data_IF_882920355875
#
_entry.id   IF_882920355875
#
_cell.length_a   1.000
_cell.length_b   1.000
_cell.length_c   1.000
_cell.angle_alpha   90.00
_cell.angle_beta   90.00
_cell.angle_gamma   90.00
#
_symmetry.space_group_name_H-M   'P 1'
#
loop_
_entity.id
_entity.type
_entity.pdbx_description
1 polymer ?
#
# COMPACT_ATOMS: atom_id res chain seq x y z
N UNK A 1 -2.05 10.24 12.47
CA UNK A 1 -3.78 9.65 12.39
C UNK A 1 -4.21 10.05 12.35
N UNK A 2 -5.51 10.68 11.70
CA UNK A 2 -6.66 11.09 11.55
C UNK A 2 -7.91 10.36 10.99
N UNK A 3 -8.83 10.50 12.38
CA UNK A 3 -9.80 9.83 12.45
C UNK A 3 -10.70 10.54 11.93
N UNK A 4 -11.96 10.09 10.51
CA UNK A 4 -12.60 10.71 9.85
C UNK A 4 -13.71 9.82 10.30
N UNK A 5 -14.32 10.73 11.57
CA UNK A 5 -16.30 10.26 11.79
C UNK A 5 -17.30 10.48 10.68
N UNK A 6 -18.06 9.24 10.46
CA UNK A 6 -19.17 9.68 9.46
C UNK A 6 -20.22 8.89 9.49
N UNK A 7 -21.48 9.36 9.22
CA UNK A 7 -22.25 8.29 9.22
C UNK A 7 -22.49 7.83 7.63
N UNK A 8 -22.92 6.53 7.72
CA UNK A 8 -22.91 5.55 6.51
C UNK A 8 -24.23 5.89 5.69
N UNK A 9 -24.55 6.73 4.90
CA UNK A 9 -25.58 7.42 4.21
C UNK A 9 -25.48 6.80 2.72
N UNK A 10 -27.34 6.66 1.86
CA UNK A 10 -27.18 5.87 0.89
C UNK A 10 -27.09 7.31 0.13
N UNK A 11 -26.35 7.41 -1.09
CA UNK A 11 -25.33 8.52 -2.03
C UNK A 11 -26.40 8.40 -3.19
N UNK A 12 -27.92 8.83 -2.71
CA UNK A 12 -28.74 9.05 -3.62
C UNK A 12 -28.80 10.99 -3.73
N UNK A 13 -28.09 11.48 -3.36
CA UNK A 13 -27.67 13.09 -3.79
C UNK A 13 -26.34 12.72 -4.57
N UNK A 14 -26.46 14.05 -5.37
CA UNK A 14 -25.46 14.07 -6.55
C UNK A 14 -24.39 15.09 -5.32
N UNK A 15 -22.86 14.39 -4.93
CA UNK A 15 -22.37 15.21 -3.91
C UNK A 15 -21.85 16.21 -5.42
N UNK A 16 -21.53 17.19 -4.54
CA UNK A 16 -20.95 18.47 -5.36
C UNK A 16 -19.03 18.21 -5.15
N UNK A 17 -18.81 17.84 -6.22
CA UNK A 17 -17.09 17.71 -5.36
C UNK A 17 -16.17 19.16 -6.05
N UNK A 18 -16.14 19.92 -4.92
CA UNK A 18 -15.12 20.56 -5.17
C UNK A 18 -13.61 20.19 -5.89
N UNK A 19 -12.94 20.50 -7.22
CA UNK A 19 -11.85 20.63 -7.82
C UNK A 19 -10.66 21.03 -6.57
N UNK A 20 -9.95 20.04 -6.39
CA UNK A 20 -8.84 20.21 -5.34
C UNK A 20 -8.30 21.21 -6.44
N UNK A 21 -7.03 21.72 -6.38
CA UNK A 21 -6.09 22.88 -6.26
C UNK A 21 -5.08 21.28 -6.96
N UNK A 22 -4.33 22.18 -7.49
CA UNK A 22 -2.56 21.92 -7.88
C UNK A 22 -2.01 21.48 -7.19
N UNK A 23 -1.30 19.80 -6.71
CA UNK A 23 -0.45 19.67 -5.57
C UNK A 23 1.08 19.88 -6.57
N UNK A 24 1.87 20.46 -5.74
CA UNK A 24 3.22 20.64 -5.87
C UNK A 24 4.38 19.72 -5.98
N UNK A 25 4.01 18.80 -6.46
CA UNK A 25 4.88 17.28 -6.01
C UNK A 25 5.68 17.36 -7.11
N UNK A 26 7.10 17.25 -6.91
CA UNK A 26 8.33 17.02 -7.43
C UNK A 26 7.85 15.77 -8.30
N UNK A 27 8.18 15.66 -9.66
CA UNK A 27 8.46 14.15 -10.42
C UNK A 27 9.70 14.25 -10.06
N UNK A 28 10.28 12.96 -9.79
CA UNK A 28 11.33 12.52 -9.82
C UNK A 28 12.13 11.64 -11.03
N UNK A 29 13.20 11.52 -11.71
CA UNK A 29 13.47 11.17 -12.77
C UNK A 29 13.85 9.52 -12.69
N UNK A 30 13.93 8.40 -13.70
CA UNK A 30 14.12 7.67 -13.42
C UNK A 30 15.79 7.32 -13.32
N UNK A 31 16.66 7.92 -13.39
CA UNK A 31 17.43 8.43 -13.66
C UNK A 31 18.25 8.65 -11.51
N UNK A 32 17.44 9.64 -10.89
CA UNK A 32 17.08 9.81 -9.84
C UNK A 32 16.44 9.19 -8.61
N UNK A 33 15.41 8.37 -9.04
CA UNK A 33 14.80 7.11 -8.47
C UNK A 33 15.82 5.88 -8.08
N UNK A 34 16.44 5.92 -9.48
CA UNK A 34 18.04 4.52 -9.15
C UNK A 34 18.55 4.79 -8.78
N UNK A 35 19.44 6.39 -8.04
CA UNK A 35 20.29 6.96 -7.61
C UNK A 35 19.93 6.87 -6.26
N UNK A 36 18.54 6.66 -6.06
CA UNK A 36 18.16 6.79 -4.50
C UNK A 36 18.05 4.64 -4.03
N UNK A 37 17.56 4.46 -4.73
CA UNK A 37 17.68 2.83 -4.92
C UNK A 37 19.01 2.75 -4.32
N UNK A 38 20.13 2.88 -5.52
CA UNK A 38 21.16 2.29 -4.84
C UNK A 38 21.77 2.88 -3.71
N UNK A 39 21.64 3.88 -3.21
CA UNK A 39 21.46 4.75 -1.63
C UNK A 39 21.00 3.67 -0.35
N UNK A 40 20.14 3.17 -1.09
CA UNK A 40 19.45 2.16 -0.22
C UNK A 40 20.17 0.72 -0.05
N UNK A 41 20.64 0.31 -1.29
CA UNK A 41 21.23 -0.86 -1.24
C UNK A 41 22.46 -0.61 -0.53
N UNK A 42 23.34 0.24 -0.80
CA UNK A 42 24.59 0.12 0.31
C UNK A 42 24.06 0.62 1.48
N UNK A 43 23.34 1.06 2.22
CA UNK A 43 22.69 0.87 3.76
C UNK A 43 22.39 -1.03 3.72
N UNK A 44 21.66 -1.47 3.05
CA UNK A 44 21.61 -2.71 3.19
C UNK A 44 23.19 -3.47 3.39
N UNK A 45 23.59 -3.16 2.72
CA UNK A 45 25.39 -3.69 2.73
C UNK A 45 26.02 -3.23 3.89
N UNK A 46 25.71 -2.32 3.89
CA UNK A 46 26.38 -1.66 5.52
C UNK A 46 25.47 -2.36 6.90
N UNK A 47 24.86 -2.95 6.86
CA UNK A 47 24.00 -3.67 7.49
C UNK A 47 23.66 -2.66 8.59
N UNK A 48 22.88 -1.11 7.67
CA UNK A 48 22.16 0.05 8.94
C UNK A 48 21.07 -0.42 8.55
N UNK A 49 20.50 -1.28 7.72
CA UNK A 49 18.65 -1.67 7.52
C UNK A 49 19.06 -2.93 6.56
N UNK A 50 18.13 -3.47 6.95
CA UNK A 50 18.12 -4.52 6.16
C UNK A 50 16.67 -4.81 5.12
N UNK A 51 15.74 -3.51 4.89
CA UNK A 51 15.32 -3.45 3.71
C UNK A 51 14.36 -2.11 4.05
N UNK A 52 14.28 -1.38 2.77
CA UNK A 52 13.48 -0.23 2.86
C UNK A 52 12.60 -0.01 1.48
N UNK A 53 11.06 0.33 2.08
CA UNK A 53 10.42 1.04 0.73
C UNK A 53 10.36 2.32 0.21
N UNK A 54 11.21 2.07 -0.70
CA UNK A 54 11.24 3.60 -1.68
C UNK A 54 9.94 3.71 -2.30
N UNK A 55 9.53 4.84 -2.68
CA UNK A 55 8.24 5.47 -3.45
C UNK A 55 8.44 6.61 -4.35
N UNK A 56 7.72 6.89 -5.12
CA UNK A 56 7.23 7.95 -6.32
C UNK A 56 6.41 7.76 -6.73
N UNK A 57 6.07 8.75 -7.49
CA UNK A 57 4.37 9.26 -7.69
C UNK A 57 4.72 9.32 -9.31
N UNK A 58 4.02 9.17 -10.24
CA UNK A 58 3.54 8.73 -11.84
C UNK A 58 2.44 9.95 -11.71
N UNK A 59 3.10 10.70 -12.09
CA UNK A 59 1.89 12.11 -13.24
C UNK A 59 1.75 11.54 -14.63
N UNK A 60 -0.01 11.71 -14.66
CA UNK A 60 -0.67 11.73 -16.02
C UNK A 60 -1.73 13.16 -15.97
N UNK A 61 -1.10 13.79 -17.01
CA UNK A 61 -2.14 14.48 -17.71
C UNK A 61 -3.76 14.14 -17.52
N UNK A 62 -4.92 14.62 -16.88
CA UNK A 62 -6.19 13.78 -16.97
C UNK A 62 -7.04 15.15 -16.69
N UNK A 63 -8.25 15.09 -17.65
CA UNK A 63 -9.27 15.97 -17.91
C UNK A 63 -10.32 14.65 -17.15
N UNK A 64 -10.93 14.84 -15.64
CA UNK A 64 -11.71 14.63 -15.30
C UNK A 64 -13.29 14.79 -15.70
N UNK A 65 -13.57 14.23 -16.57
CA UNK A 65 -15.23 14.36 -16.27
C UNK A 65 -16.10 14.06 -15.13
N UNK A 66 -15.75 12.58 -14.74
CA UNK A 66 -16.46 11.93 -13.94
C UNK A 66 -15.60 11.00 -13.47
N UNK A 67 -15.46 11.02 -11.69
CA UNK A 67 -14.30 10.33 -10.89
C UNK A 67 -15.33 8.89 -10.66
N UNK A 68 -16.61 8.53 -10.73
CA UNK A 68 -16.97 7.52 -10.78
C UNK A 68 -16.93 6.60 -11.42
N UNK A 69 -17.26 6.84 -12.85
CA UNK A 69 -16.71 5.69 -13.98
C UNK A 69 -15.37 5.55 -13.37
N UNK A 70 -14.26 6.32 -12.91
CA UNK A 70 -13.12 5.57 -13.07
C UNK A 70 -13.21 4.72 -11.75
N UNK A 71 -13.93 4.78 -10.82
CA UNK A 71 -13.91 3.89 -9.70
C UNK A 71 -14.92 2.80 -9.87
N UNK A 72 -16.02 2.88 -11.32
CA UNK A 72 -16.87 2.18 -11.84
C UNK A 72 -16.31 1.11 -12.68
N UNK A 73 -15.40 1.54 -13.32
CA UNK A 73 -13.94 0.89 -14.34
C UNK A 73 -13.23 -0.01 -13.45
N UNK A 74 -12.50 0.48 -12.35
CA UNK A 74 -11.67 -0.18 -11.40
C UNK A 74 -12.72 -1.38 -10.48
N UNK A 75 -13.77 -1.12 -10.27
CA UNK A 75 -14.53 -1.95 -9.54
C UNK A 75 -14.71 -3.22 -10.50
N UNK A 76 -15.34 -3.64 -12.08
CA UNK A 76 -15.38 -3.90 -12.84
C UNK A 76 -13.78 -4.57 -13.38
N UNK A 77 -12.64 -4.19 -12.90
CA UNK A 77 -11.80 -4.33 -13.65
C UNK A 77 -10.82 -5.86 -12.63
N UNK A 78 -11.43 -5.18 -11.09
CA UNK A 78 -10.42 -5.62 -10.04
C UNK A 78 -11.72 -6.44 -9.44
N UNK A 79 -11.90 -7.67 -9.02
CA UNK A 79 -13.06 -8.43 -8.53
C UNK A 79 -12.28 -8.13 -7.34
N UNK A 80 -11.59 -8.59 -6.77
CA UNK A 80 -10.48 -8.41 -5.47
C UNK A 80 -10.10 -7.10 -4.93
N UNK A 81 -9.49 -6.94 -3.75
CA UNK A 81 -8.98 -5.71 -2.67
C UNK A 81 -10.43 -4.88 -2.73
N UNK A 82 -10.18 -3.79 -1.88
CA UNK A 82 -11.06 -2.98 -1.38
C UNK A 82 -11.03 -2.14 -1.85
N UNK A 83 -11.89 -1.44 -2.57
CA UNK A 83 -12.25 -0.17 -3.84
C UNK A 83 -13.16 1.05 -2.85
N UNK A 84 -12.12 1.96 -3.06
CA UNK A 84 -12.67 3.27 -2.46
C UNK A 84 -13.09 4.67 -3.04
N UNK A 85 -13.60 5.58 -2.72
CA UNK A 85 -13.67 6.71 -3.43
C UNK A 85 -13.66 7.94 -2.12
N UNK A 86 -12.23 8.95 -1.98
CA UNK A 86 -12.42 9.45 -1.01
C UNK A 86 -12.06 11.22 -1.26
N UNK A 87 -13.07 11.97 -1.06
CA UNK A 87 -12.84 13.17 -1.21
C UNK A 87 -12.74 14.06 0.71
N UNK A 88 -11.38 14.33 0.69
CA UNK A 88 -11.12 14.75 2.00
C UNK A 88 -10.83 16.49 1.40
N UNK A 89 -11.54 17.60 2.25
CA UNK A 89 -10.83 18.64 2.29
C UNK A 89 -9.09 19.17 1.95
N UNK A 90 -8.87 18.22 3.32
CA UNK A 90 -7.20 18.46 3.05
C UNK A 90 -6.17 18.17 2.27
N UNK A 91 -6.95 16.84 1.69
CA UNK A 91 -6.10 15.89 1.15
C UNK A 91 -6.56 15.36 -0.37
N UNK A 92 -7.39 16.18 -0.65
CA UNK A 92 -8.18 16.37 -2.26
C UNK A 92 -8.95 14.91 -2.49
N UNK A 93 -9.59 14.57 -3.50
CA UNK A 93 -10.03 13.54 -4.16
C UNK A 93 -8.40 12.44 -4.05
N UNK A 94 -9.07 11.48 -3.56
CA UNK A 94 -8.21 9.84 -3.69
C UNK A 94 -9.66 8.90 -4.64
N UNK A 95 -9.12 7.78 -5.27
CA UNK A 95 -9.61 6.53 -5.94
C UNK A 95 -8.55 5.35 -5.42
N UNK A 96 -8.62 4.74 -5.26
CA UNK A 96 -8.03 3.10 -4.99
C UNK A 96 -8.28 2.05 -4.97
N UNK A 97 -7.50 0.56 -5.09
CA UNK A 97 -7.89 -0.02 -5.04
C UNK A 97 -7.25 -1.09 -4.26
N UNK A 98 -7.17 -1.54 -2.87
CA UNK A 98 -5.73 -2.03 -1.98
C UNK A 98 -6.20 -2.96 -1.75
N UNK A 99 -5.28 -4.49 -2.14
CA UNK A 99 -5.20 -5.55 -1.62
C UNK A 99 -4.80 -5.77 -0.39
N UNK A 100 -4.06 -5.22 0.66
CA UNK A 100 -3.63 -5.91 1.46
C UNK A 100 -4.21 -5.26 2.89
N UNK A 101 -5.06 -6.09 3.72
CA UNK A 101 -5.52 -6.33 4.81
C UNK A 101 -4.79 -5.66 5.64
N UNK A 102 -4.59 -4.98 6.55
CA UNK A 102 -3.83 -4.00 7.43
C UNK A 102 -4.51 -5.03 9.50
N UNK A 103 -5.80 -5.20 9.20
CA UNK A 103 -6.61 -6.22 10.37
C UNK A 103 -8.15 -5.66 9.79
N UNK A 104 -8.53 -7.02 10.00
CA UNK A 104 -10.24 -7.21 9.97
C UNK A 104 -10.69 -8.81 10.84
N UNK A 105 -11.53 -8.53 11.49
CA UNK A 105 -12.29 -9.04 12.68
C UNK A 105 -12.96 -8.33 13.62
N UNK A 106 -12.96 -9.09 14.96
CA UNK A 106 -14.13 -8.55 15.96
C UNK A 106 -13.33 -9.80 16.91
N UNK A 107 -13.83 -9.38 18.51
CA UNK A 107 -13.06 -9.90 19.59
C UNK A 107 -13.97 -11.11 20.29
N UNK A 108 -15.15 -11.47 19.56
CA UNK A 108 -15.89 -12.96 19.43
C UNK A 108 -15.46 -13.82 18.13
N UNK A 109 -15.05 -13.53 17.08
CA UNK A 109 -14.80 -14.68 16.20
C UNK A 109 -13.04 -14.55 15.72
N UNK A 110 -12.47 -13.82 16.38
CA UNK A 110 -11.21 -13.32 16.26
C UNK A 110 -10.64 -12.40 15.19
N UNK A 111 -9.64 -12.01 14.88
CA UNK A 111 -8.73 -11.47 13.68
C UNK A 111 -8.29 -11.49 13.02
N UNK A 112 -8.02 -11.07 11.67
CA UNK A 112 -7.60 -11.32 10.53
C UNK A 112 -6.06 -10.58 10.04
N UNK A 113 -5.25 -11.13 9.51
CA UNK A 113 -4.46 -10.22 8.83
C UNK A 113 -3.39 -11.07 8.00
N UNK A 114 -2.39 -10.44 7.08
CA UNK A 114 -1.72 -11.39 6.48
C UNK A 114 -0.52 -10.60 5.93
N UNK A 115 0.46 -11.36 5.43
CA UNK A 115 2.04 -10.71 5.09
C UNK A 115 2.04 -10.73 3.40
N UNK A 116 1.74 -9.77 3.30
CA UNK A 116 1.36 -9.63 1.17
C UNK A 116 3.15 -8.63 0.80
N UNK A 117 4.07 -9.69 0.48
CA UNK A 117 5.66 -9.00 0.05
C UNK A 117 6.32 -9.95 -0.87
N UNK A 118 6.95 -9.82 -1.77
CA UNK A 118 7.88 -9.90 -2.36
C UNK A 118 6.77 -9.84 -4.02
N UNK A 119 7.37 -9.38 -4.91
CA UNK A 119 6.55 -9.18 -6.02
C UNK A 119 6.98 -9.87 -7.69
N UNK A 120 6.26 -10.41 -8.58
CA UNK A 120 6.52 -10.91 -9.58
C UNK A 120 5.07 -10.63 -10.75
N UNK A 121 5.41 -10.21 -11.91
CA UNK A 121 4.75 -9.94 -13.15
C UNK A 121 4.04 -11.34 -13.28
N UNK A 122 2.40 -11.42 -13.64
CA UNK A 122 1.81 -12.27 -13.77
C UNK A 122 2.07 -12.85 -15.26
N UNK A 123 2.72 -12.12 -15.94
CA UNK A 123 2.92 -12.34 -17.14
C UNK A 123 4.33 -12.83 -17.71
N UNK A 124 4.77 -12.92 -16.62
CA UNK A 124 6.09 -13.38 -16.57
C UNK A 124 6.44 -15.23 -15.96
N UNK A 125 6.62 -16.17 -16.69
CA UNK A 125 6.47 -17.01 -15.99
C UNK A 125 8.28 -17.33 -14.94
N UNK A 126 8.29 -16.90 -14.09
CA UNK A 126 9.62 -16.58 -13.34
C UNK A 126 8.90 -17.17 -12.25
N UNK A 127 10.42 -17.84 -11.82
CA UNK A 127 10.42 -18.50 -10.30
C UNK A 127 10.73 -17.28 -9.41
N UNK A 128 9.90 -17.53 -8.26
CA UNK A 128 10.26 -16.95 -6.71
C UNK A 128 11.77 -17.04 -6.39
N UNK A 129 12.83 -15.54 -6.36
CA UNK A 129 13.96 -15.60 -5.94
C UNK A 129 14.00 -15.78 -4.43
N UNK A 130 15.40 -15.84 -3.91
CA UNK A 130 15.77 -15.84 -3.00
C UNK A 130 15.37 -14.51 -2.17
N UNK A 131 15.50 -13.36 -2.74
CA UNK A 131 15.16 -11.65 -2.63
C UNK A 131 13.75 -12.01 -1.73
N UNK A 132 12.75 -12.48 -3.12
CA UNK A 132 11.56 -12.22 -2.72
C UNK A 132 10.90 -13.35 -1.45
N UNK A 133 11.97 -14.14 -1.13
CA UNK A 133 11.57 -14.84 0.40
C UNK A 133 11.95 -14.37 0.87
N UNK A 134 13.15 -13.87 1.03
CA UNK A 134 13.24 -12.90 2.20
C UNK A 134 12.94 -11.57 2.58
N UNK A 135 12.20 -10.63 1.53
CA UNK A 135 11.22 -9.59 1.54
C UNK A 135 10.04 -10.06 2.14
N UNK A 136 9.42 -11.46 1.84
CA UNK A 136 8.19 -11.75 1.81
C UNK A 136 8.27 -12.10 3.86
N UNK A 137 9.48 -12.86 4.55
CA UNK A 137 10.25 -13.01 5.47
C UNK A 137 9.96 -12.18 6.67
N UNK A 138 10.28 -10.86 6.18
CA UNK A 138 10.61 -9.73 7.25
C UNK A 138 9.12 -9.72 7.33
N UNK A 139 8.36 -9.51 6.30
CA UNK A 139 7.23 -8.34 6.70
C UNK A 139 6.12 -9.86 7.84
N UNK A 140 6.66 -11.63 7.32
CA UNK A 140 6.00 -12.54 8.23
C UNK A 140 6.49 -12.33 9.92
N UNK A 141 7.58 -12.22 9.71
CA UNK A 141 8.47 -11.76 10.94
C UNK A 141 8.03 -10.90 12.07
N UNK A 142 8.17 -10.03 11.36
CA UNK A 142 6.72 -9.16 11.80
C UNK A 142 5.65 -8.69 12.60
N UNK A 143 4.71 -9.32 11.63
CA UNK A 143 3.49 -9.19 12.18
C UNK A 143 3.24 -10.15 13.08
N UNK A 144 3.78 -11.67 12.89
CA UNK A 144 3.88 -12.75 13.69
C UNK A 144 4.05 -12.19 15.46
N UNK A 145 5.20 -11.94 14.79
CA UNK A 145 5.86 -10.77 16.68
C UNK A 145 5.27 -10.11 17.11
N UNK A 146 4.53 -8.96 16.93
CA UNK A 146 3.40 -8.05 17.05
C UNK A 146 2.19 -8.84 17.30
N UNK A 147 1.93 -10.25 16.73
CA UNK A 147 0.44 -10.34 17.07
C UNK A 147 1.12 -11.40 18.39
N UNK A 148 2.17 -11.66 18.64
CA UNK A 148 2.73 -12.74 20.07
C UNK A 148 2.89 -12.38 21.20
N UNK A 149 3.31 -10.43 21.02
CA UNK A 149 3.12 -9.83 21.56
C UNK A 149 1.71 -8.94 22.43
N UNK A 150 0.75 -9.31 21.51
CA UNK A 150 -0.40 -8.57 21.95
C UNK A 150 -1.61 -9.19 21.85
N UNK A 151 -1.10 -10.78 22.09
CA UNK A 151 -2.43 -11.73 21.50
C UNK A 151 -1.69 -13.05 21.48
N UNK A 152 -2.96 -14.11 20.58
CA UNK A 152 -2.02 -15.07 19.97
C UNK A 152 -2.76 -16.04 18.97
N UNK A 153 -1.82 -16.57 17.97
CA UNK A 153 -2.12 -17.01 16.52
C UNK A 153 -3.03 -18.36 16.95
N UNK A 154 -4.14 -18.40 16.37
CA UNK A 154 -5.19 -19.22 16.45
C UNK A 154 -5.27 -20.38 15.23
N UNK A 155 -4.83 -19.60 14.10
CA UNK A 155 -4.44 -20.02 13.03
C UNK A 155 -3.73 -19.46 12.22
N UNK A 156 -2.56 -19.78 11.18
CA UNK A 156 -2.13 -19.40 9.66
C UNK A 156 -2.02 -20.35 8.58
N UNK A 157 -1.62 -19.88 7.49
CA UNK A 157 -1.47 -20.47 6.06
C UNK A 157 -0.21 -20.86 6.38
N UNK A 158 0.33 -21.94 5.16
CA UNK A 158 1.10 -21.37 4.21
C UNK A 158 1.53 -20.28 3.75
N UNK A 159 2.93 -20.92 3.26
CA UNK A 159 2.98 -19.43 2.39
C UNK A 159 2.15 -19.88 0.64
N UNK A 160 1.69 -18.93 0.24
CA UNK A 160 0.51 -19.25 -1.07
C UNK A 160 1.04 -17.84 -2.14
N UNK A 161 0.69 -18.04 -3.38
CA UNK A 161 0.26 -17.15 -4.36
C UNK A 161 -0.76 -16.11 -4.18
N UNK A 162 -0.77 -15.25 -4.24
CA UNK A 162 -1.84 -14.09 -4.59
C UNK A 162 -1.45 -13.06 -5.54
N UNK A 163 -2.72 -12.89 -5.84
CA UNK A 163 -2.98 -12.34 -7.58
C UNK A 163 -3.64 -11.12 -7.17
N UNK A 164 -3.17 -9.96 -7.34
CA UNK A 164 -3.28 -8.32 -6.58
C UNK A 164 -3.18 -7.69 -8.44
N UNK A 165 -4.07 -8.24 -9.67
CA UNK A 165 -4.20 -7.36 -10.79
C UNK A 165 -3.49 -8.58 -11.50
N UNK A 166 -2.11 -7.36 -12.41
CA UNK A 166 -0.90 -8.11 -13.03
C UNK A 166 0.52 -8.71 -12.59
N UNK A 167 0.13 -8.34 -11.01
CA UNK A 167 1.46 -8.87 -9.89
C UNK A 167 0.44 -9.70 -9.18
N UNK A 168 1.64 -10.87 -9.03
CA UNK A 168 1.80 -11.99 -7.79
C UNK A 168 2.63 -11.00 -6.83
N UNK A 169 1.32 -11.36 -5.57
CA UNK A 169 3.06 -11.41 -4.25
C UNK A 169 2.56 -12.82 -3.85
N UNK A 170 3.75 -13.53 -2.54
CA UNK A 170 3.67 -13.85 -1.22
C UNK A 170 2.64 -13.33 -0.89
N UNK A 171 2.13 -14.34 -0.25
CA UNK A 171 1.07 -13.86 1.00
C UNK A 171 1.31 -15.02 2.02
N UNK A 172 0.93 -14.88 3.51
CA UNK A 172 0.94 -15.59 4.49
C UNK A 172 -0.01 -15.43 5.51
N UNK A 173 -1.45 -16.18 5.42
CA UNK A 173 -2.84 -15.64 6.63
C UNK A 173 -2.19 -15.92 7.84
N UNK A 174 -2.90 -14.77 8.51
CA UNK A 174 -2.85 -15.10 10.41
C UNK A 174 -3.83 -14.84 10.67
N UNK A 175 -4.73 -15.85 11.63
CA UNK A 175 -5.64 -15.53 12.13
C UNK A 175 -5.53 -15.18 13.96
N UNK A 176 -5.85 -14.74 14.53
CA UNK A 176 -5.45 -14.77 16.13
C UNK A 176 -6.30 -13.91 16.53
N UNK A 177 -6.28 -14.19 17.50
CA UNK A 177 -6.91 -13.38 18.91
C UNK A 177 -5.97 -12.33 19.95
N UNK A 178 -6.70 -11.42 20.49
CA UNK A 178 -5.70 -10.25 20.94
C UNK A 178 -6.13 -9.98 22.13
N UNK A 179 -5.37 -9.63 23.44
CA UNK A 179 -5.67 -9.50 24.68
C UNK A 179 -5.70 -7.65 25.11
N UNK A 180 -5.30 -6.95 23.54
CA UNK A 180 -5.34 -5.40 24.19
C UNK A 180 -6.74 -4.88 22.85
N UNK A 181 -6.73 -3.76 23.28
CA UNK A 181 -8.13 -3.49 22.19
C UNK A 181 -7.24 -3.19 20.53
N UNK A 182 -8.02 -3.32 19.96
CA UNK A 182 -7.70 -3.72 18.38
C UNK A 182 -7.53 -2.45 17.95
N UNK A 183 -7.26 -0.78 18.66
CA UNK A 183 -7.04 0.19 17.87
C UNK A 183 -5.44 1.02 18.33
N UNK A 184 -5.20 -0.02 19.45
CA UNK A 184 -3.61 -0.19 20.38
C UNK A 184 -2.82 -1.28 19.46
N UNK A 185 -3.35 -2.36 19.18
CA UNK A 185 -2.73 -3.08 18.15
C UNK A 185 -2.81 -2.69 16.57
N UNK A 186 -3.59 -1.57 16.09
CA UNK A 186 -3.13 -1.26 14.76
C UNK A 186 -1.97 -0.21 14.68
N UNK A 187 -1.74 0.36 16.06
CA UNK A 187 -0.53 1.58 16.44
C UNK A 187 0.63 0.62 16.64
N UNK A 188 0.67 -0.69 17.08
CA UNK A 188 1.98 -1.40 16.70
C UNK A 188 2.02 -1.92 15.88
N UNK A 189 1.44 -2.18 14.70
CA UNK A 189 1.34 -2.86 13.67
C UNK A 189 1.81 -2.46 12.82
N UNK A 190 1.01 -1.03 12.56
CA UNK A 190 1.32 0.07 11.25
C UNK A 190 2.77 1.00 11.42
N UNK A 191 3.17 1.58 10.65
CA UNK A 191 3.55 1.04 9.67
C UNK A 191 4.17 -0.55 9.58
N UNK A 192 3.53 -1.68 8.93
CA UNK A 192 4.24 -2.58 8.77
C UNK A 192 5.95 -2.81 8.01
N UNK A 193 6.38 -3.64 7.41
CA UNK A 193 7.59 -3.46 7.11
C UNK A 193 7.24 -3.77 5.28
N UNK A 194 6.07 -3.68 5.22
CA UNK A 194 5.88 -3.61 3.48
C UNK A 194 5.75 -2.67 2.26
N UNK A 195 5.50 -1.49 3.83
CA UNK A 195 5.09 -0.43 3.41
C UNK A 195 6.62 0.62 4.11
N UNK A 196 7.45 0.13 4.74
CA UNK A 196 8.66 1.30 5.40
C UNK A 196 9.86 0.18 5.28
N UNK A 197 10.05 -0.85 6.05
CA UNK A 197 11.40 -0.98 6.41
C UNK A 197 11.69 -1.68 7.57
N UNK A 198 12.76 -2.74 7.79
CA UNK A 198 13.68 -2.58 9.00
C UNK A 198 15.11 -2.00 8.94
N UNK A 199 15.50 -1.99 10.04
CA UNK A 199 14.26 -1.71 11.01
C UNK A 199 13.34 -0.31 11.03
N UNK A 200 12.51 -0.38 11.43
CA UNK A 200 11.37 1.32 11.73
C UNK A 200 11.91 2.19 11.23
N UNK A 201 12.77 2.63 12.37
CA UNK A 201 12.73 4.09 12.65
C UNK A 201 14.31 4.73 11.61
N UNK A 202 14.71 3.29 11.21
CA UNK A 202 16.10 3.98 10.75
C UNK A 202 15.30 4.06 8.93
N UNK A 203 14.46 3.16 8.60
CA UNK A 203 13.48 3.00 7.12
C UNK A 203 13.38 4.29 6.86
N UNK A 204 12.40 4.78 8.33
CA UNK A 204 11.92 5.91 7.99
C UNK A 204 12.25 7.04 8.00
N UNK A 205 13.71 7.14 8.19
CA UNK A 205 14.49 8.53 8.42
C UNK A 205 14.77 8.50 7.10
N UNK A 206 15.66 7.36 6.17
CA UNK A 206 15.53 7.04 5.00
C UNK A 206 14.48 7.80 3.85
N UNK A 207 13.59 6.98 4.45
CA UNK A 207 12.44 7.52 2.82
C UNK A 207 11.89 9.09 3.14
N UNK A 208 12.52 9.31 4.54
CA UNK A 208 12.32 11.05 4.68
C UNK A 208 13.22 12.01 4.03
N UNK A 209 14.13 11.71 3.50
CA UNK A 209 15.86 11.82 3.15
C UNK A 209 15.40 11.48 1.86
N UNK A 210 14.88 10.63 1.11
CA UNK A 210 15.05 9.77 -0.18
C UNK A 210 13.88 10.26 -1.12
N UNK A 211 12.76 10.57 -0.60
CA UNK A 211 11.62 10.47 -1.09
C UNK A 211 11.12 12.08 -1.35
N UNK A 212 11.09 12.55 -2.45
CA UNK A 212 10.98 14.08 -2.81
C UNK A 212 9.89 14.49 -2.86
N UNK A 213 8.49 13.75 -2.78
CA UNK A 213 7.33 14.02 -2.38
C UNK A 213 6.62 13.35 -1.06
N UNK A 214 5.91 13.88 -0.87
CA UNK A 214 4.98 13.70 0.30
C UNK A 214 3.89 12.76 0.23
N UNK A 215 3.94 11.25 0.65
CA UNK A 215 3.33 9.79 0.63
C UNK A 215 1.62 10.43 1.37
N UNK A 216 1.56 11.91 1.68
CA UNK A 216 -0.21 11.81 1.87
C UNK A 216 -0.60 10.63 2.92
N UNK A 217 -2.02 10.48 2.06
CA UNK A 217 -2.73 9.56 2.52
C UNK A 217 -2.13 7.65 2.16
N UNK A 218 -1.10 8.05 1.02
CA UNK A 218 -0.29 6.16 0.49
C UNK A 218 0.12 5.90 1.86
N UNK A 219 0.35 4.53 1.63
CA UNK A 219 0.73 3.82 2.58
C UNK A 219 0.05 4.28 4.11
N UNK A 220 -0.89 4.65 4.59
CA UNK A 220 -1.79 5.02 5.16
C UNK A 220 -2.29 3.89 5.62
N UNK A 221 -3.54 4.19 5.92
CA UNK A 221 -4.76 2.72 6.56
C UNK A 221 -6.43 3.57 6.56
N UNK A 222 -6.93 2.98 5.63
CA UNK A 222 -8.62 3.51 5.75
C UNK A 222 -9.67 1.83 5.88
N UNK A 223 -10.78 2.13 6.08
CA UNK A 223 -11.72 0.54 6.23
C UNK A 223 -12.74 1.33 6.81
N UNK A 224 -13.41 0.50 7.76
CA UNK A 224 -14.63 0.39 8.18
C UNK A 224 -14.42 0.05 9.87
N UNK A 225 -14.73 0.81 11.00
CA UNK A 225 -15.08 0.41 12.39
C UNK A 225 -16.13 0.68 13.04
N UNK A 226 -16.75 -0.36 13.38
CA UNK A 226 -18.10 -0.40 13.92
C UNK A 226 -17.80 -0.60 15.45
N UNK A 227 -19.24 -0.72 16.15
CA UNK A 227 -18.77 -1.15 17.70
C UNK A 227 -18.27 -2.51 18.18
N UNK A 228 -18.38 -3.33 17.37
CA UNK A 228 -18.11 -4.70 17.36
C UNK A 228 -16.99 -5.20 16.16
N UNK A 229 -16.83 -4.61 14.86
CA UNK A 229 -16.08 -5.09 13.89
C UNK A 229 -15.37 -4.45 13.56
N UNK A 230 -14.09 -4.93 12.81
CA UNK A 230 -12.90 -3.45 12.20
C UNK A 230 -12.83 -4.45 10.81
N UNK A 231 -12.65 -3.43 9.61
CA UNK A 231 -11.54 -4.26 8.57
C UNK A 231 -10.96 -3.05 8.04
N UNK A 232 -9.46 -2.55 8.06
CA UNK A 232 -9.24 -1.69 7.71
C UNK A 232 -8.16 -2.65 6.85
N UNK A 233 -7.51 -1.42 6.11
CA UNK A 233 -6.63 -2.31 4.62
C UNK A 233 -5.74 -0.98 4.83
N UNK A 234 -4.36 -0.95 4.15
CA UNK A 234 -3.55 -0.28 3.75
C UNK A 234 -3.41 0.27 2.29
N UNK A 235 -3.35 2.00 2.61
CA UNK A 235 -3.90 2.26 1.33
C UNK A 235 -2.54 2.34 0.55
N UNK A 236 -2.91 1.28 -0.57
CA UNK A 236 -1.96 1.22 -2.04
C UNK A 236 -3.02 1.32 -2.95
N UNK A 237 -2.54 1.22 -3.79
CA UNK A 237 -2.34 1.05 -5.53
C UNK A 237 -3.50 2.46 -5.56
N UNK A 238 -3.36 3.59 -5.50
CA UNK A 238 -4.15 4.46 -5.20
C UNK A 238 -3.57 5.52 -5.99
N UNK A 239 -4.67 6.69 -5.91
CA UNK A 239 -4.28 8.10 -6.89
C UNK A 239 -4.67 8.94 -6.27
N UNK A 240 -4.29 10.07 -6.13
CA UNK A 240 -5.01 11.72 -5.66
C UNK A 240 -4.89 12.29 -7.03
N UNK A 241 -5.93 12.80 -7.21
CA UNK A 241 -6.83 13.62 -8.41
C UNK A 241 -6.80 15.15 -8.17
N UNK A 242 -6.28 15.91 -8.91
CA UNK A 242 -6.63 17.49 -9.23
C UNK A 242 -7.47 17.59 -10.11
N UNK A 243 -7.58 19.15 -10.94
CA UNK A 243 -8.71 19.49 -11.67
C UNK A 243 -7.79 18.85 -13.23
N UNK A 244 -6.71 18.48 -13.31
CA UNK A 244 -5.67 18.19 -14.38
C UNK A 244 -4.48 17.83 -14.69
N UNK A 245 -4.60 16.81 -13.12
CA UNK A 245 -3.62 15.88 -12.98
C UNK A 245 -3.59 14.65 -12.24
N UNK A 246 -3.51 13.57 -12.79
CA UNK A 246 -3.39 12.55 -11.53
C UNK A 246 -2.21 11.99 -11.13
N UNK A 247 -1.71 11.97 -9.67
CA UNK A 247 -0.48 11.79 -9.24
C UNK A 247 -0.89 9.97 -8.39
N UNK A 248 -0.39 8.92 -9.46
CA UNK A 248 -0.43 7.49 -9.14
C UNK A 248 1.07 7.57 -7.91
N UNK A 249 0.62 6.86 -6.85
CA UNK A 249 1.88 6.33 -6.03
C UNK A 249 1.67 4.86 -6.04
N UNK A 250 3.35 4.70 -5.91
CA UNK A 250 3.94 3.33 -6.70
C UNK A 250 5.06 3.49 -5.59
N UNK A 251 5.53 2.00 -5.41
CA UNK A 251 6.73 1.87 -4.63
C UNK A 251 7.03 0.52 -4.29
N UNK A 252 8.39 -0.22 -3.84
CA UNK A 252 9.17 -1.18 -3.92
C UNK A 252 10.15 -1.37 -3.36
N UNK A 253 9.83 -2.91 -2.66
CA UNK A 253 10.85 -2.91 -1.33
C UNK A 253 12.26 -3.25 -1.82
N UNK A 254 13.53 -2.46 -1.41
CA UNK A 254 14.65 -2.55 -1.56
C UNK A 254 15.76 -2.92 -0.39
N UNK A 255 16.24 -3.87 -0.93
CA UNK A 255 17.07 -5.20 -0.04
C UNK A 255 18.48 -4.84 -0.59
N UNK A 256 19.62 -5.66 0.16
CA UNK A 256 20.62 -5.75 -0.51
C UNK A 256 20.80 -6.29 -1.96
N UNK A 257 20.53 -7.41 -2.02
CA UNK A 257 19.71 -8.00 -3.48
C UNK A 257 19.59 -7.17 -4.45
N UNK A 258 18.81 -6.23 -4.00
CA UNK A 258 17.75 -5.18 -5.27
C UNK A 258 18.63 -5.13 -6.28
N UNK A 259 17.79 -4.84 -8.07
CA UNK A 259 18.60 -4.09 -9.02
C UNK A 259 17.85 -3.17 -9.24
N UNK A 260 18.26 -2.06 -9.44
CA UNK A 260 17.82 -0.71 -9.48
C UNK A 260 17.00 -0.68 -10.66
N UNK A 261 17.02 -1.33 -11.59
CA UNK A 261 16.16 -1.09 -13.38
C UNK A 261 15.34 -2.51 -12.81
N UNK A 262 15.62 -3.41 -12.11
CA UNK A 262 14.05 -4.18 -12.11
C UNK A 262 13.29 -3.72 -10.65
N UNK A 263 13.45 -2.82 -9.90
CA UNK A 263 12.75 -2.03 -8.88
C UNK A 263 11.75 -1.08 -9.43
N UNK A 264 12.78 -0.12 -10.63
CA UNK A 264 11.75 0.82 -11.14
C UNK A 264 10.78 0.28 -12.36
N UNK A 265 11.29 -0.87 -12.89
CA UNK A 265 10.29 -1.70 -13.41
C UNK A 265 9.33 -2.35 -12.91
N UNK A 266 9.43 -2.60 -11.76
CA UNK A 266 8.27 -2.88 -10.76
C UNK A 266 7.58 -1.69 -10.40
N UNK A 267 7.94 -0.67 -10.41
CA UNK A 267 7.16 0.90 -10.01
C UNK A 267 6.00 0.76 -11.32
N UNK A 268 6.59 0.70 -12.51
CA UNK A 268 6.09 1.10 -14.15
C UNK A 268 4.96 0.13 -13.93
N UNK A 269 4.88 -1.16 -13.41
CA UNK A 269 4.32 -2.06 -13.47
C UNK A 269 3.14 -2.46 -12.53
N UNK A 270 3.48 -1.44 -11.39
CA UNK A 270 2.18 -1.67 -10.10
C UNK A 270 1.25 0.23 -10.73
N UNK A 271 2.19 0.89 -11.36
CA UNK A 271 1.35 1.98 -12.08
C UNK A 271 -0.26 2.01 -12.87
N UNK A 272 0.40 0.46 -13.76
CA UNK A 272 -0.72 -0.04 -14.69
C UNK A 272 -1.70 -0.29 -13.68
N UNK A 273 -2.03 -0.62 -12.86
CA UNK A 273 -3.85 -0.76 -11.85
C UNK A 273 -4.25 0.64 -11.93
N UNK A 274 -3.91 1.22 -12.10
CA UNK A 274 -5.15 2.86 -12.54
C UNK A 274 -4.57 3.36 -13.61
N UNK A 275 -3.58 3.18 -14.14
CA UNK A 275 -3.25 4.18 -15.87
C UNK A 275 -4.19 3.32 -16.51
N UNK A 276 -4.38 1.84 -16.49
CA UNK A 276 -4.98 1.34 -17.90
C UNK A 276 -6.58 1.57 -17.58
N UNK A 277 -6.84 2.10 -16.28
CA UNK A 277 -8.64 2.16 -16.07
C UNK A 277 -8.63 3.37 -16.35
N UNK A 278 -7.70 4.78 -15.77
CA UNK A 278 -7.69 5.99 -16.34
C UNK A 278 -7.60 6.41 -17.88
N UNK A 279 -6.61 5.85 -18.44
CA UNK A 279 -6.15 5.96 -19.81
C UNK A 279 -7.23 5.47 -21.05
N UNK A 280 -8.20 4.57 -20.86
CA UNK A 280 -8.78 3.75 -21.31
C UNK A 280 -10.06 5.14 -22.08
N UNK A 281 -10.10 5.61 -23.06
CA UNK A 281 -10.65 6.42 -23.90
C UNK A 281 -11.75 4.97 -24.73
#
# INVERSE_FOLDING_TARGET
TYFIDGEISNLEKKVKIEKPELFDEKDVSKEDYKKSIEKIINYCNEDIIEKCILSRVVKSDFEISNYFEIFEKLSQTYSKGFKYILNHPKHGMWIGVSPETLIKGNFENGFFTHALAGSKSKNENLKWSEKDYQEHKYVVDFIEGKIKENGYITKESKIEEEIAGEIIHLNKDFNFNLDIDFLSFVKTLHPTPAIAGIPLDKSLEIIHDLEVHNRSLYCGFLGTIDNKNCDLKVNLRCARFSAKEVQIFVGGGITSQSNPNDEFKETEIKSQTLLSVIKKK
#
